data_IF_722110507767
#
_entry.id   IF_722110507767
#
_cell.length_a   1.000
_cell.length_b   1.000
_cell.length_c   1.000
_cell.angle_alpha   90.00
_cell.angle_beta   90.00
_cell.angle_gamma   90.00
#
_symmetry.space_group_name_H-M   'P 1'
#
loop_
_entity.id
_entity.type
_entity.pdbx_description
1 polymer ?
#
# COMPACT_ATOMS: atom_id res chain seq x y z
N UNK A 1 35.53 8.59 -40.53
CA UNK A 1 34.15 8.94 -40.29
C UNK A 1 33.03 8.03 -40.13
N UNK A 2 32.89 8.03 -39.13
CA UNK A 2 31.59 6.77 -37.90
C UNK A 2 30.08 6.16 -38.95
N UNK A 3 30.59 5.27 -39.57
CA UNK A 3 29.29 4.94 -39.56
C UNK A 3 27.70 4.65 -39.06
N UNK A 4 26.79 4.57 -39.39
CA UNK A 4 25.65 5.07 -38.49
C UNK A 4 25.23 3.28 -37.85
N UNK A 5 24.96 3.67 -36.36
CA UNK A 5 24.77 2.66 -35.48
C UNK A 5 23.88 1.89 -35.77
N UNK A 6 23.29 0.36 -35.89
CA UNK A 6 22.88 -0.17 -36.29
C UNK A 6 21.92 0.24 -35.45
N UNK A 7 20.28 0.49 -35.19
CA UNK A 7 19.58 0.48 -33.78
C UNK A 7 19.03 -1.25 -33.91
N UNK A 8 19.82 -2.21 -32.94
CA UNK A 8 18.84 -3.48 -32.93
C UNK A 8 17.16 -3.16 -32.80
N UNK A 9 16.61 -3.76 -33.56
CA UNK A 9 14.95 -4.14 -33.13
C UNK A 9 14.74 -4.47 -32.31
N UNK A 10 13.91 -4.38 -30.98
CA UNK A 10 14.16 -4.87 -29.82
C UNK A 10 13.01 -6.31 -30.58
N UNK A 11 13.87 -7.28 -30.54
CA UNK A 11 12.62 -8.66 -30.81
C UNK A 11 11.75 -8.86 -29.60
N UNK A 12 10.57 -8.80 -29.70
CA UNK A 12 9.62 -9.18 -29.00
C UNK A 12 9.62 -10.78 -28.63
N UNK A 13 10.14 -10.96 -27.52
CA UNK A 13 10.30 -12.35 -27.41
C UNK A 13 8.81 -13.06 -26.58
N UNK A 14 8.46 -13.59 -27.51
CA UNK A 14 7.05 -14.96 -27.19
C UNK A 14 7.29 -15.26 -25.60
N UNK A 15 6.70 -14.71 -24.54
CA UNK A 15 6.39 -15.07 -23.11
C UNK A 15 5.36 -16.27 -22.83
N UNK A 16 6.18 -17.51 -22.67
CA UNK A 16 5.14 -18.89 -22.56
C UNK A 16 4.32 -18.68 -21.14
N UNK A 17 3.01 -19.17 -21.35
CA UNK A 17 1.75 -19.16 -20.52
C UNK A 17 2.38 -18.66 -18.72
N UNK A 18 3.10 -19.95 -18.15
CA UNK A 18 4.05 -19.52 -17.03
C UNK A 18 4.65 -18.17 -16.60
N UNK A 19 5.21 -17.42 -17.56
CA UNK A 19 6.49 -16.27 -17.68
C UNK A 19 5.54 -14.99 -17.35
N UNK A 20 4.44 -14.64 -17.38
CA UNK A 20 3.82 -13.14 -16.92
C UNK A 20 4.22 -12.62 -16.01
N UNK A 21 5.31 -11.78 -16.45
CA UNK A 21 6.11 -11.00 -15.86
C UNK A 21 4.48 -9.37 -15.75
N UNK A 22 3.81 -9.36 -14.91
CA UNK A 22 2.64 -8.96 -14.40
C UNK A 22 2.93 -7.42 -15.09
N UNK A 23 4.10 -7.30 -15.16
CA UNK A 23 4.24 -5.27 -14.85
C UNK A 23 3.62 -4.50 -13.46
N UNK A 24 3.30 -5.30 -12.66
CA UNK A 24 3.21 -5.23 -11.24
C UNK A 24 3.87 -5.09 -10.45
N UNK A 25 5.13 -5.80 -10.58
CA UNK A 25 5.93 -5.74 -9.41
C UNK A 25 7.44 -4.83 -9.99
N UNK A 26 8.18 -3.64 -9.05
CA UNK A 26 9.93 -3.61 -10.19
C UNK A 26 10.31 -4.41 -10.73
N UNK A 27 11.10 -5.04 -11.76
CA UNK A 27 11.78 -5.66 -12.55
C UNK A 27 12.91 -6.51 -11.61
N UNK A 28 13.41 -6.07 -10.49
CA UNK A 28 14.53 -6.29 -9.95
C UNK A 28 13.81 -7.41 -8.63
N UNK A 29 12.61 -7.45 -8.55
CA UNK A 29 12.31 -8.28 -7.48
C UNK A 29 11.45 -9.37 -8.53
N UNK A 30 11.14 -9.08 -9.35
CA UNK A 30 10.22 -10.15 -10.51
C UNK A 30 11.45 -11.10 -10.69
N UNK A 31 12.42 -10.65 -11.09
CA UNK A 31 13.94 -11.24 -12.06
C UNK A 31 14.39 -12.17 -10.33
N UNK A 32 14.20 -11.36 -9.32
CA UNK A 32 15.02 -12.11 -7.93
C UNK A 32 13.90 -13.36 -7.53
N UNK A 33 12.57 -13.14 -7.78
CA UNK A 33 11.88 -14.11 -7.13
C UNK A 33 11.83 -15.57 -8.30
N UNK A 34 11.83 -14.85 -9.98
CA UNK A 34 12.41 -15.92 -10.50
C UNK A 34 13.49 -16.94 -10.52
N UNK A 35 14.71 -16.04 -10.76
CA UNK A 35 15.79 -16.80 -10.31
C UNK A 35 16.25 -17.82 -9.11
N UNK A 36 15.96 -16.75 -7.88
CA UNK A 36 16.27 -17.54 -6.88
C UNK A 36 15.39 -18.85 -6.26
N UNK A 37 16.55 -19.97 -5.94
CA UNK A 37 16.25 -20.69 -5.30
C UNK A 37 15.43 -20.51 -3.93
N UNK A 38 14.97 -21.11 -3.30
CA UNK A 38 14.60 -21.75 -2.06
C UNK A 38 15.33 -21.37 -1.10
N UNK A 39 15.35 -19.94 -0.38
CA UNK A 39 16.71 -20.38 0.65
C UNK A 39 18.31 -19.74 0.60
N UNK A 40 18.27 -19.24 -0.61
CA UNK A 40 19.56 -19.13 -1.07
C UNK A 40 19.89 -17.76 -0.83
N UNK A 41 20.84 -17.08 -1.09
CA UNK A 41 21.06 -15.83 -0.70
C UNK A 41 20.47 -14.64 -1.18
N UNK A 42 20.16 -15.26 -2.63
CA UNK A 42 19.03 -13.80 -3.52
C UNK A 42 17.78 -13.86 -2.76
N UNK A 43 17.27 -15.27 -2.57
CA UNK A 43 15.91 -15.30 -2.09
C UNK A 43 16.00 -14.62 -0.69
N UNK A 44 17.11 -14.81 0.31
CA UNK A 44 16.99 -14.22 1.86
C UNK A 44 17.64 -12.32 1.41
N UNK A 45 17.56 -12.17 0.22
CA UNK A 45 18.04 -10.79 0.13
C UNK A 45 16.43 -10.07 -0.20
N UNK A 46 16.23 -10.70 -1.07
CA UNK A 46 14.43 -10.60 -1.40
C UNK A 46 13.78 -10.31 -0.51
N UNK A 47 13.49 -11.62 0.70
CA UNK A 47 12.91 -11.25 2.36
C UNK A 47 13.25 -10.39 3.10
N UNK A 48 14.36 -10.18 3.19
CA UNK A 48 15.05 -8.84 3.86
C UNK A 48 14.72 -7.31 3.43
N UNK A 49 14.09 -7.46 1.81
CA UNK A 49 13.55 -6.45 1.12
C UNK A 49 12.28 -6.00 2.18
N UNK A 50 11.73 -7.46 1.15
CA UNK A 50 10.07 -7.84 1.82
C UNK A 50 9.65 -7.01 3.27
N UNK A 51 11.18 -7.56 4.34
CA UNK A 51 10.65 -7.16 5.61
C UNK A 51 10.83 -5.89 5.90
N UNK A 52 11.85 -5.44 5.18
CA UNK A 52 11.94 -3.59 5.72
C UNK A 52 10.28 -3.25 4.98
N UNK A 53 10.28 -3.21 3.81
CA UNK A 53 8.98 -2.63 3.13
C UNK A 53 8.01 -2.74 4.03
N UNK A 54 7.67 -3.64 4.57
CA UNK A 54 6.84 -4.43 5.42
C UNK A 54 6.51 -4.10 6.88
N UNK A 55 7.73 -3.81 7.84
CA UNK A 55 7.75 -2.84 9.05
C UNK A 55 7.87 -1.39 8.98
N UNK A 56 8.10 -0.89 7.39
CA UNK A 56 7.67 0.45 7.03
C UNK A 56 6.35 0.74 7.01
N UNK A 57 5.53 -0.45 6.26
CA UNK A 57 4.02 0.04 6.37
C UNK A 57 2.97 -0.43 7.24
N UNK A 58 4.03 -1.42 8.20
CA UNK A 58 3.33 -1.51 9.63
C UNK A 58 3.30 -0.17 10.54
N UNK A 59 4.44 0.65 10.55
CA UNK A 59 4.62 1.44 11.53
C UNK A 59 3.90 2.77 11.13
N UNK A 60 3.95 2.94 9.77
CA UNK A 60 3.33 4.16 9.26
C UNK A 60 1.86 3.53 8.77
N UNK A 61 1.17 3.12 9.12
CA UNK A 61 -0.35 2.62 9.12
C UNK A 61 -0.84 2.53 9.69
N UNK A 62 -0.07 2.34 11.07
CA UNK A 62 -0.71 1.98 12.51
C UNK A 62 -0.49 2.06 13.86
N UNK A 63 -1.43 2.46 14.86
CA UNK A 63 -0.62 2.57 15.98
C UNK A 63 0.10 1.75 16.65
N UNK A 64 1.01 2.16 17.74
CA UNK A 64 1.58 1.01 17.85
C UNK A 64 1.20 -0.27 18.35
N UNK A 65 0.02 0.04 19.16
CA UNK A 65 -0.82 -1.15 19.99
C UNK A 65 -1.76 -2.15 18.40
N UNK A 66 -1.81 -1.62 17.82
CA UNK A 66 -1.83 -2.74 16.78
C UNK A 66 -1.10 -2.98 15.65
N UNK A 67 -0.10 -2.29 15.62
CA UNK A 67 1.29 -3.27 14.67
C UNK A 67 2.44 -3.96 15.50
N UNK A 68 1.88 -3.79 16.80
CA UNK A 68 3.21 -4.66 17.42
C UNK A 68 3.04 -5.95 17.41
N UNK A 69 1.79 -6.54 17.50
CA UNK A 69 1.91 -8.50 17.29
C UNK A 69 2.34 -8.55 15.84
N UNK A 70 2.04 -7.88 14.84
CA UNK A 70 2.38 -8.11 13.46
C UNK A 70 3.84 -8.01 13.39
N UNK A 71 4.73 -6.86 14.29
CA UNK A 71 6.21 -6.62 13.92
C UNK A 71 6.77 -7.82 14.68
N UNK A 72 6.29 -8.71 15.82
CA UNK A 72 6.79 -9.15 16.66
C UNK A 72 6.73 -10.97 15.66
N UNK A 73 5.87 -10.88 14.88
CA UNK A 73 5.67 -12.09 13.98
C UNK A 73 7.13 -12.18 12.86
N UNK A 74 6.77 -10.60 12.39
CA UNK A 74 7.99 -10.32 10.62
C UNK A 74 9.46 -10.40 11.59
N UNK A 75 9.57 -9.94 12.93
CA UNK A 75 10.90 -10.24 13.17
C UNK A 75 11.27 -11.88 13.33
N UNK A 76 10.39 -13.07 13.22
CA UNK A 76 10.97 -13.77 12.98
C UNK A 76 11.02 -14.44 11.13
N UNK A 77 10.87 -13.40 10.31
CA UNK A 77 11.20 -13.11 8.98
C UNK A 77 12.69 -12.59 9.24
N UNK A 78 12.98 -11.55 9.99
CA UNK A 78 13.98 -11.40 9.78
C UNK A 78 15.20 -11.93 10.68
N UNK A 79 14.98 -12.89 11.81
CA UNK A 79 16.28 -14.43 11.64
C UNK A 79 15.84 -14.99 10.83
N UNK A 80 15.00 -15.33 10.39
CA UNK A 80 15.12 -16.34 8.74
C UNK A 80 16.02 -16.01 7.80
N UNK A 81 15.69 -14.63 7.53
CA UNK A 81 17.36 -14.09 7.00
C UNK A 81 18.26 -14.53 7.31
N UNK A 82 18.71 -13.90 8.48
CA UNK A 82 19.78 -14.60 9.12
C UNK A 82 20.16 -15.79 9.61
N UNK A 83 19.37 -17.10 9.18
CA UNK A 83 19.63 -17.77 9.26
C UNK A 83 19.85 -18.57 10.69
N UNK A 84 18.99 -17.75 11.46
CA UNK A 84 18.94 -18.08 13.20
C UNK A 84 17.39 -18.41 13.42
N UNK A 85 16.67 -19.24 12.73
CA UNK A 85 15.93 -19.91 12.78
C UNK A 85 15.31 -20.64 11.54
N UNK A 86 14.48 -21.52 11.72
CA UNK A 86 13.99 -22.68 10.42
C UNK A 86 12.29 -22.58 10.02
N UNK A 87 12.20 -23.21 9.17
CA UNK A 87 10.99 -22.54 8.08
C UNK A 87 9.74 -23.15 8.93
N UNK A 88 10.02 -23.57 9.93
CA UNK A 88 8.35 -24.39 10.75
C UNK A 88 8.20 -23.28 11.83
N UNK A 89 9.51 -22.53 12.27
CA UNK A 89 9.07 -21.39 12.77
C UNK A 89 8.29 -20.34 12.27
N UNK A 90 8.92 -20.14 10.50
CA UNK A 90 8.07 -18.91 10.09
C UNK A 90 6.73 -19.36 9.94
N UNK A 91 6.28 -20.83 9.50
CA UNK A 91 4.85 -21.12 9.33
C UNK A 91 3.99 -20.79 10.36
N UNK A 92 4.63 -20.74 11.36
CA UNK A 92 3.90 -20.62 12.70
C UNK A 92 3.85 -18.74 12.93
N UNK A 93 4.80 -17.64 12.85
CA UNK A 93 4.63 -16.93 12.85
C UNK A 93 3.96 -16.53 11.80
N UNK A 94 3.80 -16.71 10.34
CA UNK A 94 2.56 -16.39 9.66
C UNK A 94 1.26 -16.69 9.99
N UNK A 95 0.89 -18.25 10.82
CA UNK A 95 -0.17 -18.19 11.13
C UNK A 95 -0.61 -16.88 12.04
N UNK A 96 -0.20 -16.96 13.02
CA UNK A 96 -0.08 -15.90 14.19
C UNK A 96 -0.57 -14.60 13.63
N UNK A 97 0.51 -13.89 11.98
CA UNK A 97 0.26 -13.16 11.48
C UNK A 97 -1.00 -13.03 11.05
N UNK A 98 -1.57 -13.96 10.21
CA UNK A 98 -2.56 -14.28 9.62
C UNK A 98 -3.94 -13.74 10.25
N UNK A 99 -3.62 -14.43 11.36
CA UNK A 99 -5.12 -14.18 12.82
C UNK A 99 -4.96 -12.70 13.12
N UNK A 100 -3.99 -12.48 13.33
CA UNK A 100 -3.79 -11.03 14.21
C UNK A 100 -4.38 -9.57 13.15
N UNK A 101 -4.30 -10.07 11.46
CA UNK A 101 -4.96 -8.89 10.66
C UNK A 101 -6.12 -8.48 11.04
N UNK A 102 -7.33 -9.33 11.30
CA UNK A 102 -8.30 -8.79 12.12
C UNK A 102 -8.85 -7.84 13.30
N UNK A 103 -7.54 -8.24 14.22
CA UNK A 103 -7.47 -7.50 15.53
C UNK A 103 -6.71 -5.69 15.32
N UNK A 104 -5.83 -5.89 14.38
CA UNK A 104 -4.99 -5.31 13.79
C UNK A 104 -6.03 -3.71 13.34
N UNK A 105 -6.50 -4.18 12.25
CA UNK A 105 -7.62 -3.11 11.81
C UNK A 105 -8.71 -2.58 13.00
N UNK A 106 -8.97 -3.42 13.48
CA UNK A 106 -9.82 -2.96 14.62
C UNK A 106 -9.15 -2.50 15.57
N UNK A 107 -8.39 -2.24 16.08
CA UNK A 107 -7.87 -1.66 17.14
C UNK A 107 -7.00 -0.17 16.42
N UNK A 108 -6.55 -0.30 15.25
CA UNK A 108 -6.50 0.82 14.38
C UNK A 108 -7.63 2.02 14.37
N UNK A 109 -8.94 0.95 13.80
CA UNK A 109 -10.25 2.18 13.45
C UNK A 109 -10.52 2.50 15.13
N UNK A 110 -10.27 1.90 15.82
CA UNK A 110 -10.78 2.68 17.22
C UNK A 110 -10.03 3.76 17.96
N UNK A 111 -8.38 3.33 17.55
CA UNK A 111 -7.93 4.07 18.04
C UNK A 111 -7.95 5.83 16.97
N UNK A 112 -8.73 5.83 16.07
CA UNK A 112 -8.72 6.85 15.10
C UNK A 112 -9.97 7.45 15.80
N UNK A 113 -10.80 6.62 15.76
CA UNK A 113 -12.17 7.06 16.81
C UNK A 113 -11.89 7.63 17.31
N UNK A 114 -11.30 7.26 18.82
CA UNK A 114 -10.81 8.30 19.95
C UNK A 114 -10.11 9.28 19.34
N UNK A 115 -9.62 9.28 19.07
CA UNK A 115 -8.38 10.55 18.06
C UNK A 115 -9.51 11.64 17.29
N UNK A 116 -10.96 10.48 16.53
CA UNK A 116 -11.67 11.91 16.24
C UNK A 116 -12.44 12.88 17.36
N UNK A 117 -12.98 11.88 18.53
CA UNK A 117 -13.34 12.13 19.48
C UNK A 117 -12.76 13.29 20.07
N UNK A 118 -11.87 13.42 20.38
CA UNK A 118 -10.85 14.44 21.00
C UNK A 118 -10.85 15.55 20.35
N UNK A 119 -11.05 15.80 18.81
CA UNK A 119 -10.34 16.98 17.85
C UNK A 119 -11.99 17.74 18.07
N UNK A 120 -12.92 17.40 18.75
CA UNK A 120 -14.10 18.35 19.31
C UNK A 120 -14.91 18.41 17.97
N UNK A 121 -14.68 18.02 16.80
CA UNK A 121 -15.07 18.64 15.37
C UNK A 121 -17.04 18.61 15.78
N UNK A 122 -17.28 19.59 15.44
CA UNK A 122 -19.23 19.65 15.04
C UNK A 122 -19.19 19.28 13.62
N UNK A 123 -19.85 17.90 13.30
CA UNK A 123 -20.05 18.43 12.30
C UNK A 123 -21.28 19.10 11.49
N UNK A 124 -21.11 19.96 10.54
CA UNK A 124 -22.15 21.31 10.24
C UNK A 124 -22.89 20.61 9.38
N UNK A 125 -22.52 19.94 8.54
CA UNK A 125 -22.86 19.32 7.22
C UNK A 125 -23.27 17.79 7.30
N UNK A 126 -24.05 17.33 6.08
CA UNK A 126 -24.21 15.61 6.21
C UNK A 126 -22.14 15.50 5.35
N UNK A 127 -21.88 16.16 4.19
CA UNK A 127 -20.71 15.64 4.13
C UNK A 127 -19.12 15.66 5.08
N UNK A 128 -19.69 16.25 6.47
CA UNK A 128 -18.89 16.03 7.22
C UNK A 128 -19.16 14.74 8.00
N UNK A 129 -19.72 14.22 8.42
CA UNK A 129 -20.50 12.70 8.90
C UNK A 129 -20.30 11.60 7.72
N UNK A 130 -20.51 11.83 6.35
CA UNK A 130 -19.91 10.94 5.87
C UNK A 130 -18.31 11.09 5.64
N UNK A 131 -17.43 11.70 5.39
CA UNK A 131 -15.84 12.33 5.70
C UNK A 131 -15.60 11.35 6.64
N UNK A 132 -15.85 11.12 7.76
CA UNK A 132 -16.09 10.71 8.91
C UNK A 132 -15.83 9.06 8.73
N UNK A 133 -16.54 8.91 8.07
CA UNK A 133 -16.84 6.88 7.55
C UNK A 133 -15.80 6.75 6.84
N UNK A 134 -15.40 7.81 5.75
CA UNK A 134 -14.52 7.84 4.80
C UNK A 134 -12.79 7.48 5.42
N UNK A 135 -12.67 8.63 6.98
CA UNK A 135 -11.44 8.05 7.45
C UNK A 135 -11.01 7.18 8.01
N UNK A 136 -12.38 6.74 8.74
CA UNK A 136 -12.57 5.30 9.31
C UNK A 136 -12.26 4.08 8.29
N UNK A 137 -13.03 3.67 6.93
CA UNK A 137 -12.48 3.46 6.28
C UNK A 137 -11.11 3.09 5.61
N UNK A 138 -11.04 4.13 5.20
CA UNK A 138 -9.54 4.18 4.56
C UNK A 138 -8.03 4.18 5.89
N UNK A 139 -8.18 4.40 7.00
CA UNK A 139 -7.87 3.51 7.91
C UNK A 139 -7.74 2.39 8.38
N UNK A 140 -8.60 1.81 8.12
CA UNK A 140 -9.12 0.59 8.18
C UNK A 140 -8.13 -0.24 6.82
N UNK A 141 -8.24 0.35 5.88
CA UNK A 141 -7.77 0.03 4.34
C UNK A 141 -6.04 -0.38 4.31
N UNK A 142 -5.44 1.06 5.30
CA UNK A 142 -3.98 0.96 6.02
C UNK A 142 -3.62 0.09 6.44
N UNK A 143 -4.35 -0.40 7.56
CA UNK A 143 -4.03 -1.20 8.14
C UNK A 143 -4.13 -2.67 8.24
N UNK A 144 -5.29 -3.46 7.01
CA UNK A 144 -5.25 -4.43 6.41
C UNK A 144 -4.06 -4.51 5.32
N UNK A 145 -3.91 -3.74 3.93
CA UNK A 145 -3.12 -3.96 3.36
C UNK A 145 -1.42 -3.80 4.17
N UNK A 146 -0.80 -3.36 5.04
CA UNK A 146 -0.20 -3.55 5.97
C UNK A 146 0.32 -4.66 7.05
N UNK A 147 -0.75 -4.92 7.32
CA UNK A 147 -1.19 -6.72 7.75
C UNK A 147 -0.64 -7.55 6.70
N UNK A 148 -1.51 -7.73 5.24
CA UNK A 148 -0.87 -8.24 4.39
C UNK A 148 0.22 -8.14 3.67
N UNK A 149 1.00 -7.00 3.90
CA UNK A 149 2.56 -6.96 3.84
C UNK A 149 3.16 -8.18 4.59
N UNK A 150 2.56 -7.95 6.30
CA UNK A 150 3.50 -8.68 6.83
C UNK A 150 3.40 -10.35 6.25
N UNK A 151 2.29 -10.78 6.38
CA UNK A 151 1.77 -12.24 5.89
C UNK A 151 2.67 -12.50 4.56
N UNK A 152 2.36 -11.60 3.56
CA UNK A 152 2.70 -11.79 2.24
C UNK A 152 4.72 -11.93 2.23
N UNK A 153 4.69 -11.64 3.11
CA UNK A 153 6.64 -11.54 3.23
C UNK A 153 6.95 -12.88 4.31
N UNK A 154 6.05 -13.15 4.87
CA UNK A 154 5.97 -14.96 5.86
C UNK A 154 5.83 -15.71 4.93
N UNK A 155 4.77 -15.66 3.37
CA UNK A 155 4.44 -16.21 2.84
C UNK A 155 5.95 -16.56 1.64
N UNK A 156 6.63 -15.28 1.62
CA UNK A 156 7.55 -15.03 0.48
C UNK A 156 8.55 -16.39 0.90
N UNK A 157 9.01 -16.65 2.19
CA UNK A 157 10.01 -17.38 2.35
C UNK A 157 9.52 -18.96 2.09
N UNK A 158 7.97 -19.37 1.88
CA UNK A 158 7.91 -20.51 1.21
C UNK A 158 8.64 -20.59 -0.24
N UNK A 159 7.46 -19.54 -0.90
CA UNK A 159 7.23 -18.86 -2.28
C UNK A 159 7.78 -17.92 -2.51
N UNK A 160 8.73 -17.19 -2.85
CA UNK A 160 9.51 -16.20 -3.54
C UNK A 160 8.29 -15.19 -4.41
N UNK A 161 7.91 -16.19 -5.05
CA UNK A 161 6.58 -15.01 -6.21
C UNK A 161 5.94 -14.16 -5.49
N UNK A 162 5.36 -14.50 -3.91
CA UNK A 162 4.36 -13.88 -2.90
C UNK A 162 5.33 -12.30 -2.84
N UNK A 163 6.74 -12.16 -2.90
CA UNK A 163 7.62 -10.77 -2.94
C UNK A 163 6.53 -9.90 -4.11
N UNK A 164 6.05 -10.60 -4.96
CA UNK A 164 5.72 -9.43 -6.15
C UNK A 164 5.06 -8.50 -6.05
N UNK A 165 3.71 -8.53 -5.16
CA UNK A 165 3.12 -7.69 -4.71
C UNK A 165 3.64 -6.79 -3.13
N UNK A 166 4.52 -6.83 -2.56
CA UNK A 166 4.86 -6.08 -1.58
C UNK A 166 4.72 -4.72 -1.71
N UNK A 167 5.53 -4.41 -2.60
CA UNK A 167 6.00 -3.23 -3.10
C UNK A 167 4.83 -2.59 -3.41
N UNK A 168 3.58 -2.44 -4.09
CA UNK A 168 2.24 -1.64 -4.53
C UNK A 168 1.43 -1.99 -2.97
N UNK A 169 1.39 -3.39 -1.99
CA UNK A 169 0.25 -3.12 -0.76
C UNK A 169 1.29 -2.15 0.04
N UNK A 170 2.40 -2.01 0.29
CA UNK A 170 3.00 -0.99 0.92
C UNK A 170 2.38 0.38 0.31
N UNK A 171 2.54 0.62 -0.70
CA UNK A 171 2.74 1.97 -1.12
C UNK A 171 1.18 2.11 -0.50
N UNK A 172 0.10 1.07 -1.68
CA UNK A 172 -1.00 1.53 -0.64
C UNK A 172 -1.77 1.73 0.75
N UNK A 173 -1.25 0.77 1.37
CA UNK A 173 -1.22 0.86 2.87
C UNK A 173 -0.84 1.96 3.64
N UNK A 174 0.52 2.71 2.71
CA UNK A 174 0.65 4.51 3.41
C UNK A 174 0.19 5.08 3.09
N UNK A 175 -0.24 5.34 1.54
CA UNK A 175 -1.10 6.14 0.59
C UNK A 175 -2.23 6.06 1.66
N UNK A 176 -2.95 5.30 1.57
CA UNK A 176 -4.59 5.22 2.35
C UNK A 176 -4.72 5.91 3.89
N UNK A 177 -3.54 5.71 4.61
CA UNK A 177 -3.39 5.98 5.46
C UNK A 177 -3.24 7.35 6.07
N UNK A 178 -2.58 7.92 5.04
CA UNK A 178 -2.07 9.04 4.20
C UNK A 178 -3.47 10.50 4.45
N UNK A 179 -4.32 9.40 3.00
CA UNK A 179 -5.61 10.16 3.20
C UNK A 179 -6.37 10.28 3.80
N UNK A 180 -6.54 9.07 5.05
CA UNK A 180 -7.33 9.38 6.15
C UNK A 180 -7.08 10.02 7.25
N UNK A 181 -5.81 10.38 7.69
CA UNK A 181 -5.38 11.36 8.24
C UNK A 181 -5.22 12.51 7.92
N UNK A 182 -5.25 12.86 6.26
CA UNK A 182 -4.30 14.24 5.98
C UNK A 182 -6.03 14.43 5.06
N UNK A 183 -5.96 14.81 3.78
CA UNK A 183 -7.41 15.49 3.10
C UNK A 183 -8.55 15.11 3.29
N UNK A 184 -8.45 13.47 3.81
CA UNK A 184 -10.02 13.39 4.16
C UNK A 184 -10.54 14.02 5.59
N UNK A 185 -9.39 13.96 6.13
CA UNK A 185 -9.72 14.77 7.58
C UNK A 185 -9.82 16.30 7.27
N UNK A 186 -9.26 16.88 6.58
CA UNK A 186 -9.26 18.08 6.35
C UNK A 186 -10.61 18.85 6.31
N UNK A 187 -10.56 20.31 6.73
CA UNK A 187 -12.29 20.38 6.98
C UNK A 187 -11.99 21.21 5.47
N UNK A 188 -11.16 22.09 5.18
CA UNK A 188 -10.75 22.70 4.00
C UNK A 188 -11.01 22.12 2.36
N UNK A 189 -11.04 20.71 2.64
CA UNK A 189 -11.21 20.25 0.77
C UNK A 189 -12.82 20.43 0.83
N UNK A 190 -13.42 19.71 2.36
CA UNK A 190 -14.81 19.27 2.35
C UNK A 190 -15.72 20.79 2.26
N UNK A 191 -15.19 21.80 2.67
CA UNK A 191 -15.43 23.23 1.97
C UNK A 191 -15.91 23.20 0.26
N UNK A 192 -14.47 23.18 0.49
CA UNK A 192 -14.47 23.37 -0.78
C UNK A 192 -15.28 22.18 -2.10
N UNK A 193 -14.72 21.35 -1.86
CA UNK A 193 -15.78 20.49 -2.61
C UNK A 193 -17.72 20.91 -2.22
N UNK A 194 -18.09 20.98 -1.07
CA UNK A 194 -19.18 21.60 -0.89
C UNK A 194 -19.79 22.82 -1.55
N UNK A 195 -18.71 23.72 -1.41
CA UNK A 195 -18.74 24.86 -2.28
C UNK A 195 -18.86 25.21 -3.73
N UNK A 196 -17.84 24.32 -4.58
CA UNK A 196 -18.42 23.54 -5.96
C UNK A 196 -19.48 22.82 -5.91
N UNK A 197 -20.01 21.99 -5.40
CA UNK A 197 -21.66 21.09 -5.42
C UNK A 197 -22.49 22.02 -5.57
N UNK A 198 -22.18 22.77 -4.48
CA UNK A 198 -23.51 24.11 -4.74
C UNK A 198 -23.47 25.25 -6.16
N UNK A 199 -22.21 25.65 -6.94
CA UNK A 199 -22.23 25.97 -7.47
C UNK A 199 -22.18 25.44 -9.17
N UNK A 200 -22.08 24.29 -9.13
CA UNK A 200 -22.86 23.43 -10.20
C UNK A 200 -24.36 23.38 -9.73
N UNK A 201 -24.82 23.54 -9.40
CA UNK A 201 -26.64 22.54 -8.55
C UNK A 201 -26.92 24.20 -9.12
N UNK A 202 -26.48 25.10 -9.17
CA UNK A 202 -27.04 26.48 -9.09
C UNK A 202 -27.19 26.73 -10.89
N UNK A 203 -26.87 25.95 -11.41
CA UNK A 203 -26.66 26.19 -13.19
C UNK A 203 -28.41 25.95 -13.63
N UNK A 204 -28.45 26.67 -14.49
CA UNK A 204 -29.84 26.36 -14.96
C UNK A 204 -30.17 24.85 -16.02
N UNK A 205 -30.95 24.12 -14.70
CA UNK A 205 -31.12 22.79 -16.07
C UNK A 205 -30.38 21.83 -15.09
N UNK A 206 -29.22 21.89 -14.06
CA UNK A 206 -28.97 21.12 -13.46
C UNK A 206 -29.58 20.83 -11.80
N UNK A 207 -30.19 22.03 -11.16
CA UNK A 207 -30.82 21.47 -9.94
C UNK A 207 -32.01 20.20 -10.02
N UNK A 208 -32.25 19.70 -11.10
CA UNK A 208 -33.23 18.74 -11.11
C UNK A 208 -32.71 17.62 -11.23
N UNK A 209 -31.41 17.53 -11.64
CA UNK A 209 -30.81 15.69 -11.98
C UNK A 209 -29.90 15.77 -11.25
N UNK A 210 -29.26 16.56 -9.98
CA UNK A 210 -28.37 16.27 -8.97
C UNK A 210 -28.49 16.89 -7.86
N UNK A 211 -28.72 16.15 -6.43
CA UNK A 211 -28.71 17.07 -5.18
C UNK A 211 -27.35 17.26 -4.76
N UNK A 212 -27.02 18.52 -5.07
CA UNK A 212 -26.03 19.68 -3.83
C UNK A 212 -25.31 18.62 -3.04
N UNK A 213 -25.98 17.96 -2.10
CA UNK A 213 -25.13 17.43 -1.24
C UNK A 213 -24.51 15.38 -2.18
N UNK A 214 -25.40 14.82 -3.14
CA UNK A 214 -24.80 13.77 -3.71
C UNK A 214 -23.09 14.58 -4.39
N UNK A 215 -23.39 15.83 -5.07
CA UNK A 215 -22.29 15.62 -5.82
C UNK A 215 -21.39 16.59 -5.50
N UNK A 216 -20.99 16.53 -3.65
CA UNK A 216 -20.02 17.16 -2.84
C UNK A 216 -19.96 16.18 -2.50
N UNK A 217 -20.37 14.50 -2.62
CA UNK A 217 -20.10 13.61 -1.89
C UNK A 217 -19.05 13.07 -3.58
N UNK A 218 -19.18 12.91 -4.12
CA UNK A 218 -18.83 12.64 -5.81
C UNK A 218 -17.38 13.41 -5.87
N UNK A 219 -17.71 14.81 -5.77
CA UNK A 219 -16.46 15.81 -6.01
C UNK A 219 -15.31 15.55 -4.86
N UNK A 220 -16.10 14.96 -3.48
CA UNK A 220 -14.94 14.52 -2.35
C UNK A 220 -13.94 13.50 -2.02
N UNK A 221 -14.55 12.29 -3.34
CA UNK A 221 -14.42 11.34 -3.39
C UNK A 221 -12.84 11.36 -4.70
N UNK A 222 -13.64 11.92 -5.93
CA UNK A 222 -12.48 12.06 -6.86
C UNK A 222 -11.57 12.54 -6.46
N UNK A 223 -11.58 14.15 -5.59
CA UNK A 223 -10.14 14.52 -5.25
C UNK A 223 -9.33 13.51 -4.81
N UNK A 224 -10.01 13.05 -3.06
CA UNK A 224 -9.45 11.64 -2.58
C UNK A 224 -8.49 11.03 -3.43
N UNK A 225 -9.24 9.87 -4.50
CA UNK A 225 -8.79 9.36 -5.31
C UNK A 225 -7.63 9.40 -6.14
N UNK A 226 -7.50 11.04 -6.45
CA UNK A 226 -6.11 11.54 -7.42
C UNK A 226 -5.67 11.12 -6.48
N UNK A 227 -5.68 12.35 -5.04
CA UNK A 227 -4.51 12.32 -4.11
C UNK A 227 -4.18 11.33 -3.68
N UNK A 228 -5.03 10.10 -3.73
CA UNK A 228 -4.36 8.77 -3.21
C UNK A 228 -3.37 8.10 -4.23
N UNK A 229 -3.83 8.19 -5.27
CA UNK A 229 -2.96 7.02 -6.24
C UNK A 229 -1.50 8.46 -6.78
N UNK A 230 -1.94 9.91 -6.76
CA UNK A 230 -0.39 10.63 -6.54
C UNK A 230 0.62 10.18 -5.50
N UNK A 231 0.31 9.89 -4.17
CA UNK A 231 0.67 9.30 -2.78
C UNK A 231 1.20 8.12 -2.85
N UNK A 232 0.21 7.10 -3.76
CA UNK A 232 0.59 5.82 -4.21
C UNK A 232 1.45 5.56 -5.35
N UNK A 233 1.83 6.34 -6.22
CA UNK A 233 2.64 6.11 -6.95
C UNK A 233 3.83 6.88 -6.96
N UNK A 234 3.99 7.92 -5.91
CA UNK A 234 4.67 8.54 -5.69
C UNK A 234 5.80 7.55 -4.54
N UNK A 235 5.00 7.12 -3.51
CA UNK A 235 5.77 6.21 -2.56
C UNK A 235 6.04 4.66 -3.60
N UNK A 236 5.22 4.04 -4.58
CA UNK A 236 5.75 3.32 -5.30
C UNK A 236 7.44 3.61 -6.17
N UNK A 237 7.28 4.83 -6.39
CA UNK A 237 8.54 5.22 -7.56
C UNK A 237 9.56 4.93 -6.57
N UNK A 238 9.21 6.02 -5.04
CA UNK A 238 10.07 5.36 -4.52
C UNK A 238 10.67 4.29 -3.74
N UNK A 239 10.05 3.49 -3.73
CA UNK A 239 10.39 2.20 -2.90
C UNK A 239 10.51 1.18 -4.44
N UNK A 240 10.39 1.64 -5.47
CA UNK A 240 11.07 0.91 -6.77
C UNK A 240 12.46 1.32 -6.53
N UNK A 241 13.26 2.77 -6.14
CA UNK A 241 14.55 3.26 -6.40
C UNK A 241 15.35 2.54 -5.40
N UNK A 242 14.20 2.20 -4.23
CA UNK A 242 15.06 1.63 -3.10
C UNK A 242 15.55 0.32 -3.48
N UNK A 243 14.43 -0.69 -3.84
CA UNK A 243 14.27 -2.11 -4.70
C UNK A 243 15.64 -1.69 -5.68
N UNK A 244 16.06 -0.68 -6.31
CA UNK A 244 16.99 -1.07 -7.54
C UNK A 244 18.42 -0.59 -6.92
N UNK A 245 18.41 0.08 -5.61
CA UNK A 245 19.69 0.19 -4.64
C UNK A 245 19.91 -1.33 -3.96
N UNK A 246 18.73 -1.47 -3.34
CA UNK A 246 18.95 -2.98 -2.50
C UNK A 246 19.71 -4.31 -3.06
N UNK A 247 19.17 -4.23 -4.81
CA UNK A 247 19.24 -5.80 -5.47
C UNK A 247 20.01 -5.07 -6.98
N UNK A 248 21.36 -4.32 -7.21
CA UNK A 248 21.82 -3.88 -7.99
C UNK A 248 22.24 -5.01 -9.30
N UNK A 249 22.25 -5.86 -8.55
CA UNK A 249 22.79 -7.01 -9.68
C UNK A 249 21.97 -7.60 -10.50
N UNK A 250 20.68 -7.24 -10.34
CA UNK A 250 19.59 -7.99 -11.66
C UNK A 250 19.20 -6.67 -12.27
N UNK A 251 19.56 -5.65 -12.62
CA UNK A 251 19.82 -4.76 -13.38
C UNK A 251 19.48 -5.55 -15.25
N UNK A 252 18.61 -4.47 -16.02
CA UNK A 252 18.64 -5.15 -17.39
C UNK A 252 20.47 -4.65 -17.79
N UNK A 253 20.72 -5.60 -18.43
CA UNK A 253 22.11 -4.63 -19.29
C UNK A 253 21.30 -3.97 -20.54
#
# INVERSE_FOLDING_TARGET
MASPGIKRKLQLRIIHQGEEITGAAPLPIERAAKICGRGDQTHRALVALCVTLADYALRQSMPPGANRPLLDQLSVAHAWVQGKVDVEATRKARSEAYTAIVAAEKRTTEAVTESLKLMKRKAETGLDRHATTVVLRYAALGANYAAGCAVMTLDAIDDPGRSLNIVTQAAGAVAYQRMALGPALGSELRAAAWGQAEWEASRPGASEVYPAGALAVQLFHEFLGCQWKDQSDGLRAYFEAFTDWALPGLRPN
#
